data_IF_625131070478
#
_entry.id   IF_625131070478
#
_cell.length_a   1.000
_cell.length_b   1.000
_cell.length_c   1.000
_cell.angle_alpha   90.00
_cell.angle_beta   90.00
_cell.angle_gamma   90.00
#
_symmetry.space_group_name_H-M   'P 1'
#
loop_
_entity.id
_entity.type
_entity.pdbx_description
1 polymer ?
#
# COMPACT_ATOMS: atom_id res chain seq x y z
N UNK A 1 2.56 13.52 -13.14
CA UNK A 1 2.23 14.02 -11.70
C UNK A 1 1.59 13.10 -10.89
N UNK A 2 2.67 12.43 -10.08
CA UNK A 2 2.69 11.49 -9.84
C UNK A 2 1.54 11.71 -8.04
N UNK A 3 0.16 10.78 -7.88
CA UNK A 3 -0.52 11.55 -7.14
C UNK A 3 -0.53 10.87 -5.84
N UNK A 4 0.31 10.11 -5.70
CA UNK A 4 0.84 9.51 -4.15
C UNK A 4 2.41 9.85 -4.10
N UNK A 5 1.60 10.57 -2.41
CA UNK A 5 3.16 10.90 -1.50
C UNK A 5 3.13 10.40 -0.65
N UNK A 6 2.28 9.04 -0.83
CA UNK A 6 3.06 8.03 0.34
C UNK A 6 2.66 6.98 -0.33
N UNK A 7 3.35 5.79 0.02
CA UNK A 7 3.32 4.36 -0.34
C UNK A 7 3.32 3.42 1.07
N UNK A 8 2.97 2.31 0.87
CA UNK A 8 2.94 1.15 1.82
C UNK A 8 3.34 0.01 1.26
N UNK A 9 4.24 -0.66 1.78
CA UNK A 9 4.00 -2.10 1.68
C UNK A 9 3.82 -2.93 2.60
N UNK A 10 3.12 -3.55 2.46
CA UNK A 10 2.25 -4.75 3.24
C UNK A 10 2.24 -6.26 2.81
N UNK A 11 2.86 -7.12 3.42
CA UNK A 11 3.31 -8.27 3.78
C UNK A 11 2.32 -8.84 4.61
N UNK A 12 2.21 -10.17 3.81
CA UNK A 12 1.08 -11.05 4.31
C UNK A 12 0.53 -12.57 3.60
N UNK A 13 -0.78 -12.59 3.68
CA UNK A 13 -1.06 -13.86 3.34
C UNK A 13 -2.64 -13.20 2.79
N UNK A 14 -3.48 -13.77 1.66
CA UNK A 14 -4.86 -14.11 1.18
C UNK A 14 -5.27 -12.49 0.69
N UNK A 15 -4.50 -12.16 0.06
CA UNK A 15 -4.31 -10.73 -0.70
C UNK A 15 -4.86 -11.03 -1.87
N UNK A 16 -6.01 -11.21 -2.26
CA UNK A 16 -7.06 -11.39 -3.44
C UNK A 16 -6.82 -9.98 -4.12
N UNK A 17 -7.41 -10.57 -5.99
CA UNK A 17 -8.24 -9.62 -6.22
C UNK A 17 -8.96 -9.15 -5.91
N UNK A 18 -10.27 -9.35 -5.68
CA UNK A 18 -11.98 -9.00 -4.84
C UNK A 18 -11.35 -8.37 -3.69
N UNK A 19 -10.08 -8.64 -2.98
CA UNK A 19 -10.15 -8.01 -1.40
C UNK A 19 -9.39 -6.45 -2.05
N UNK A 20 -8.81 -6.36 -3.12
CA UNK A 20 -8.24 -5.37 -3.95
C UNK A 20 -8.80 -4.31 -4.04
N UNK A 21 -9.84 -5.13 -4.99
CA UNK A 21 -10.79 -4.61 -5.57
C UNK A 21 -11.84 -3.11 -4.43
N UNK A 22 -12.15 -3.81 -3.61
CA UNK A 22 -12.42 -3.27 -2.23
C UNK A 22 -11.70 -1.89 -1.92
N UNK A 23 -10.21 -2.56 -1.56
CA UNK A 23 -9.86 -1.35 -1.70
C UNK A 23 -9.42 -0.42 -2.63
N UNK A 24 -8.96 -0.42 -3.92
CA UNK A 24 -9.21 -0.06 -5.11
C UNK A 24 -10.72 1.30 -5.32
N UNK A 25 -11.52 1.04 -4.65
CA UNK A 25 -12.81 1.84 -4.84
C UNK A 25 -13.10 2.94 -3.69
N UNK A 26 -11.74 3.10 -2.75
CA UNK A 26 -11.55 4.74 -1.89
C UNK A 26 -11.01 5.45 -2.27
N UNK A 27 -11.29 6.73 -1.98
CA UNK A 27 -10.74 7.59 -2.68
C UNK A 27 -9.10 7.92 -1.90
N UNK A 28 -8.78 7.42 -0.96
CA UNK A 28 -7.39 7.41 -0.42
C UNK A 28 -6.44 6.43 -0.99
N UNK A 29 -7.24 5.72 -1.79
CA UNK A 29 -5.96 4.50 -2.28
C UNK A 29 -5.62 5.47 -3.86
N UNK A 30 -4.60 5.53 -4.15
CA UNK A 30 -4.35 5.56 -5.89
C UNK A 30 -4.35 4.70 -6.08
N UNK A 31 -3.15 3.29 -6.45
CA UNK A 31 -3.10 2.19 -6.66
C UNK A 31 -2.50 0.83 -5.39
N UNK A 32 -3.11 -0.14 -5.95
CA UNK A 32 -2.83 -1.17 -4.61
C UNK A 32 -2.91 -2.69 -5.76
N UNK A 33 -1.65 -2.61 -5.45
CA UNK A 33 -1.09 -3.88 -6.79
C UNK A 33 -0.21 -5.41 -5.49
N UNK A 34 -1.21 -6.09 -6.21
CA UNK A 34 -0.43 -7.50 -5.53
C UNK A 34 0.87 -7.77 -6.05
N UNK A 35 2.20 -8.34 -5.23
CA UNK A 35 2.85 -8.74 -6.02
C UNK A 35 3.53 -9.94 -4.84
N UNK A 36 3.46 -11.06 -5.09
CA UNK A 36 4.01 -12.28 -4.21
C UNK A 36 4.21 -12.83 -3.21
N UNK A 37 2.97 -11.71 -2.43
CA UNK A 37 3.20 -12.16 -0.96
C UNK A 37 2.97 -10.86 -0.28
N UNK A 38 2.97 -9.67 -1.02
CA UNK A 38 2.98 -8.69 -0.30
C UNK A 38 1.87 -7.83 -1.26
N UNK A 39 1.32 -7.04 -0.53
CA UNK A 39 0.70 -5.61 -1.34
C UNK A 39 1.81 -4.56 -1.33
N UNK A 40 1.70 -3.51 -2.70
CA UNK A 40 2.56 -2.32 -2.79
C UNK A 40 1.02 -1.45 -2.87
N UNK A 41 0.62 -0.60 -2.02
CA UNK A 41 -0.43 0.75 -2.18
C UNK A 41 0.32 2.18 -2.37
N UNK A 42 0.35 2.71 -2.95
CA UNK A 42 -0.04 4.08 -3.15
C UNK A 42 -1.15 4.86 -2.87
N UNK A 43 -0.96 5.85 -1.89
CA UNK A 43 -1.93 6.71 -1.20
C UNK A 43 -1.79 7.93 -1.26
N UNK A 44 -3.35 8.27 -0.96
CA UNK A 44 -3.22 9.99 -1.64
C UNK A 44 -3.22 11.02 -0.66
N UNK A 45 -1.79 11.54 -0.36
CA UNK A 45 -1.68 12.30 1.16
C UNK A 45 -1.00 11.66 1.78
N UNK A 46 -1.33 12.21 3.40
CA UNK A 46 -1.36 11.28 5.04
C UNK A 46 -2.55 10.75 5.46
N UNK A 47 -2.58 9.92 4.25
CA UNK A 47 -3.87 9.00 4.21
C UNK A 47 -3.14 7.60 5.66
N UNK A 48 -4.24 7.25 6.14
CA UNK A 48 -3.60 6.60 8.10
C UNK A 48 -3.55 5.06 7.34
N UNK A 49 -1.96 4.30 7.44
CA UNK A 49 -2.30 2.94 7.22
C UNK A 49 -2.91 2.48 8.25
N UNK A 50 -2.96 2.64 8.87
CA UNK A 50 -3.78 1.80 10.26
C UNK A 50 -5.22 1.63 9.85
N UNK A 51 -5.70 2.41 9.01
CA UNK A 51 -7.05 1.59 8.52
C UNK A 51 -7.05 1.46 7.32
N UNK A 52 -6.10 0.84 6.54
CA UNK A 52 -5.92 0.07 5.59
C UNK A 52 -5.73 -1.14 6.14
N UNK A 53 -4.94 -1.38 7.13
CA UNK A 53 -4.31 -2.96 7.84
C UNK A 53 -5.79 -3.14 8.43
N UNK A 54 -6.61 -2.68 9.20
CA UNK A 54 -7.51 -3.22 9.53
C UNK A 54 -8.65 -3.56 8.31
N UNK A 55 -8.64 -2.79 7.52
CA UNK A 55 -9.72 -3.13 6.66
C UNK A 55 -9.27 -4.46 5.85
N UNK A 56 -8.25 -5.37 5.46
CA UNK A 56 -6.86 -5.97 5.14
C UNK A 56 -7.58 -7.22 6.25
N UNK A 57 -7.70 -7.00 7.35
CA UNK A 57 -7.77 -7.93 8.08
C UNK A 57 -9.10 -8.35 8.62
N UNK A 58 -10.15 -7.52 8.51
CA UNK A 58 -11.50 -7.12 8.72
C UNK A 58 -11.93 -7.80 7.16
N UNK A 59 -11.39 -7.83 5.95
CA UNK A 59 -11.87 -8.58 4.57
C UNK A 59 -10.85 -10.05 4.45
N UNK A 60 -10.28 -10.70 5.88
CA UNK A 60 -9.78 -11.71 5.91
C UNK A 60 -8.56 -12.01 5.04
N UNK A 61 -7.77 -11.00 5.15
CA UNK A 61 -6.08 -10.97 4.79
C UNK A 61 -5.08 -11.14 6.10
N UNK A 62 -3.81 -11.71 5.98
CA UNK A 62 -3.19 -11.66 7.02
C UNK A 62 -2.01 -11.08 6.74
N UNK A 63 -2.02 -9.95 7.87
CA UNK A 63 -0.95 -8.89 7.60
C UNK A 63 0.16 -9.67 8.58
N UNK A 64 1.23 -9.70 8.18
CA UNK A 64 2.95 -10.29 8.88
C UNK A 64 3.22 -9.06 9.37
N UNK A 65 3.75 -8.01 8.43
CA UNK A 65 4.74 -6.88 7.95
C UNK A 65 3.99 -5.46 7.00
N UNK A 66 4.12 -4.04 7.91
CA UNK A 66 3.78 -2.86 7.48
C UNK A 66 5.10 -2.47 7.37
N UNK A 67 5.53 -1.69 5.95
CA UNK A 67 6.18 -0.88 5.91
C UNK A 67 5.94 0.35 5.40
N UNK A 68 6.11 1.50 5.81
CA UNK A 68 5.94 2.97 5.22
C UNK A 68 6.63 3.49 4.67
N UNK A 69 6.94 3.54 3.21
CA UNK A 69 7.85 4.28 2.65
C UNK A 69 7.31 5.97 1.95
N UNK A 70 8.37 7.04 2.24
CA UNK A 70 7.87 8.22 1.69
C UNK A 70 8.24 7.69 -0.19
N UNK A 71 7.48 7.64 -1.19
CA UNK A 71 7.52 7.59 -1.99
C UNK A 71 8.67 7.79 -3.14
N UNK A 72 10.07 7.51 -3.05
CA UNK A 72 10.66 7.63 -4.30
C UNK A 72 12.07 7.15 -4.22
N UNK A 73 12.64 5.65 -4.88
CA UNK A 73 13.88 5.67 -5.37
C UNK A 73 14.66 6.26 -5.91
N UNK A 74 14.09 7.13 -6.68
CA UNK A 74 14.15 8.57 -6.93
C UNK A 74 14.87 9.40 -6.38
N UNK A 75 14.32 9.49 -4.98
CA UNK A 75 15.32 10.13 -4.23
C UNK A 75 16.68 9.42 -2.89
N UNK A 76 16.29 8.26 -2.83
CA UNK A 76 17.55 7.46 -2.70
C UNK A 76 18.75 7.51 -3.43
N UNK A 77 18.30 7.45 -4.89
CA UNK A 77 19.24 7.28 -6.33
C UNK A 77 19.40 8.64 -6.65
N UNK A 78 19.23 9.85 -5.92
CA UNK A 78 19.97 11.37 -5.94
C UNK A 78 20.83 11.20 -4.31
N UNK A 79 20.66 10.62 -3.59
CA UNK A 79 21.43 10.40 -2.18
C UNK A 79 22.23 10.05 -2.79
N UNK A 80 23.02 9.20 -3.43
CA UNK A 80 24.19 8.01 -3.99
C UNK A 80 24.88 8.63 -4.54
N UNK A 81 24.70 10.41 -5.10
CA UNK A 81 25.45 10.81 -6.08
C UNK A 81 26.54 12.06 -5.26
#
# INVERSE_FOLDING_TARGET
>A
MRIGDQEAEIVGRGFTEQRLDTLRQRTEIVQANPHNGHVLVELRGESEISLLVRLLVHAGAEVEEVHRSRASLEDVFLTLM
#
